data_IF_839234492694
#
_entry.id   IF_839234492694
#
_cell.length_a   1.000
_cell.length_b   1.000
_cell.length_c   1.000
_cell.angle_alpha   90.00
_cell.angle_beta   90.00
_cell.angle_gamma   90.00
#
_symmetry.space_group_name_H-M   'P 1'
#
loop_
_entity.id
_entity.type
_entity.pdbx_description
1 polymer ?
#
# COMPACT_ATOMS: atom_id res chain seq x y z
N UNK A 1 5.16 -9.81 24.07
CA UNK A 1 4.68 -9.31 25.41
C UNK A 1 5.94 -8.31 24.91
N UNK A 2 5.79 -6.57 25.79
CA UNK A 2 6.52 -5.21 24.96
C UNK A 2 6.42 -4.91 23.45
N UNK A 3 5.52 -4.44 23.18
CA UNK A 3 5.05 -2.83 22.25
C UNK A 3 5.56 -1.70 22.64
N UNK A 4 6.34 -1.27 22.46
CA UNK A 4 7.51 -0.06 22.62
C UNK A 4 7.06 0.99 21.52
N UNK A 5 6.69 1.81 21.09
CA UNK A 5 6.70 2.39 19.86
C UNK A 5 8.10 3.56 19.69
N UNK A 6 9.18 3.55 18.91
CA UNK A 6 10.40 3.79 19.06
C UNK A 6 9.80 5.14 18.07
N UNK A 7 10.23 6.46 19.06
CA UNK A 7 10.46 7.35 18.77
C UNK A 7 11.54 8.15 17.88
N UNK A 8 11.94 8.10 16.73
CA UNK A 8 13.04 8.62 15.93
C UNK A 8 12.19 10.09 15.37
N UNK A 9 12.44 11.15 15.33
CA UNK A 9 12.55 12.18 15.13
C UNK A 9 13.86 13.03 14.88
N UNK A 10 14.82 13.54 13.89
CA UNK A 10 15.67 13.75 13.67
C UNK A 10 15.88 15.51 14.73
N UNK A 11 17.15 15.36 15.53
CA UNK A 11 17.86 16.57 15.81
C UNK A 11 18.22 17.06 15.08
N UNK A 12 17.66 18.76 14.98
CA UNK A 12 18.26 19.92 14.71
C UNK A 12 17.37 21.24 15.14
N UNK A 13 18.07 21.71 16.48
CA UNK A 13 17.79 22.81 16.85
C UNK A 13 18.53 23.10 18.19
N UNK A 14 19.23 24.44 18.26
CA UNK A 14 20.71 24.18 19.16
C UNK A 14 19.74 25.11 20.54
N UNK A 15 20.68 24.89 21.31
CA UNK A 15 20.55 25.26 23.00
C UNK A 15 20.22 26.55 22.79
N UNK A 16 19.13 27.23 24.08
CA UNK A 16 19.17 27.86 25.18
C UNK A 16 18.58 27.58 25.97
N UNK A 17 18.91 27.85 27.27
CA UNK A 17 18.14 27.95 28.83
C UNK A 17 17.71 26.58 29.23
N UNK A 18 18.46 26.23 30.09
CA UNK A 18 17.87 25.34 31.75
C UNK A 18 17.33 26.16 32.25
N UNK A 19 16.11 25.88 32.63
CA UNK A 19 16.20 25.16 34.43
C UNK A 19 14.55 25.03 34.66
N UNK A 20 14.00 23.94 34.38
CA UNK A 20 13.26 23.14 34.27
C UNK A 20 13.45 22.16 34.40
N UNK A 21 13.94 21.35 34.99
CA UNK A 21 14.22 19.62 34.91
C UNK A 21 13.09 18.73 35.90
N UNK A 22 11.56 19.49 35.01
CA UNK A 22 10.63 18.64 35.48
C UNK A 22 11.04 16.87 34.93
N UNK A 23 10.89 16.66 35.72
CA UNK A 23 11.15 15.07 35.63
C UNK A 23 10.31 14.79 34.26
N UNK A 24 10.55 14.58 33.02
CA UNK A 24 9.46 14.25 32.14
C UNK A 24 9.66 12.67 32.10
N UNK A 25 8.40 11.91 32.84
CA UNK A 25 8.07 10.68 33.15
C UNK A 25 8.09 10.96 31.29
N UNK A 26 8.57 9.46 30.80
CA UNK A 26 8.76 8.78 29.42
C UNK A 26 7.05 8.28 30.04
N UNK A 27 6.13 8.58 29.82
CA UNK A 27 4.46 7.39 29.99
C UNK A 27 5.24 6.59 28.23
N UNK A 28 4.79 5.60 28.81
CA UNK A 28 4.76 4.52 27.74
C UNK A 28 3.43 5.10 26.85
N UNK A 29 3.26 5.94 26.35
CA UNK A 29 1.98 6.01 25.32
C UNK A 29 1.97 4.45 24.54
N UNK A 30 1.36 3.73 25.21
CA UNK A 30 0.98 2.24 25.07
C UNK A 30 0.04 2.85 23.63
N UNK A 31 -0.03 2.11 22.38
CA UNK A 31 -0.89 2.33 21.41
C UNK A 31 -2.23 2.05 21.90
N UNK A 32 -3.07 3.07 21.68
CA UNK A 32 -4.48 2.63 22.17
C UNK A 32 -5.41 1.41 21.74
N UNK A 33 -4.64 1.07 20.31
CA UNK A 33 -5.84 0.46 19.49
C UNK A 33 -4.55 -1.17 19.73
N UNK A 34 -5.24 -2.21 19.66
CA UNK A 34 -5.22 -3.54 19.45
C UNK A 34 -4.90 -4.52 18.42
N UNK A 35 -5.69 -3.56 17.62
CA UNK A 35 -6.22 -4.10 16.21
C UNK A 35 -5.72 -3.38 15.25
N UNK A 36 -5.21 -3.79 13.87
CA UNK A 36 -5.51 -2.94 13.01
C UNK A 36 -6.24 -3.14 11.57
N UNK A 37 -6.90 -3.02 10.70
CA UNK A 37 -8.08 -3.15 9.98
C UNK A 37 -7.78 -2.11 8.69
N UNK A 38 -8.16 -2.62 7.58
CA UNK A 38 -7.28 -1.88 6.55
C UNK A 38 -8.55 -2.50 5.40
N UNK A 39 -9.49 -1.10 4.80
CA UNK A 39 -10.08 -1.68 3.47
C UNK A 39 -9.54 -0.71 2.32
N UNK A 40 -9.53 -1.17 1.22
CA UNK A 40 -8.88 -0.22 0.18
C UNK A 40 -7.92 -0.66 -1.10
N UNK A 41 -7.05 -0.10 -1.85
CA UNK A 41 -6.97 -0.73 -2.92
C UNK A 41 -4.99 -0.90 -3.02
N UNK A 42 -4.49 -1.19 -4.13
CA UNK A 42 -2.74 -1.02 -4.61
C UNK A 42 -2.11 -0.57 -3.64
N UNK A 43 -2.30 0.34 -3.48
CA UNK A 43 -1.30 1.21 -2.32
C UNK A 43 -0.91 0.47 -1.09
N UNK A 44 -2.16 -0.24 -0.77
CA UNK A 44 -2.22 -0.72 0.79
C UNK A 44 -2.31 -2.39 0.79
N UNK A 45 -2.21 -3.00 -0.51
CA UNK A 45 -2.32 -3.94 -0.80
C UNK A 45 -0.68 -4.85 -0.52
N UNK A 46 -0.93 -5.63 0.45
CA UNK A 46 0.50 -6.60 1.00
C UNK A 46 0.75 -7.91 0.49
N UNK A 47 -0.79 -8.57 -0.20
CA UNK A 47 -0.78 -9.64 -1.02
C UNK A 47 -2.25 -10.27 -1.09
N UNK A 48 -3.15 -9.54 -1.25
CA UNK A 48 -4.54 -10.46 -1.40
C UNK A 48 -4.60 -10.47 -2.82
N UNK A 49 -4.17 -9.64 -3.86
CA UNK A 49 -4.51 -9.36 -5.03
C UNK A 49 -3.73 -10.88 -6.18
N UNK A 50 -2.59 -11.21 -5.51
CA UNK A 50 -2.13 -12.01 -6.40
C UNK A 50 -2.84 -13.83 -5.93
N UNK A 51 -3.60 -13.70 -4.76
CA UNK A 51 -4.57 -14.63 -4.53
C UNK A 51 -5.98 -14.97 -4.91
N UNK A 52 -5.85 -14.18 -5.07
CA UNK A 52 -7.74 -13.88 -6.00
C UNK A 52 -7.64 -14.63 -7.65
N UNK A 53 -7.96 -15.95 -7.49
CA UNK A 53 -8.04 -16.53 -8.83
C UNK A 53 -8.85 -16.34 -9.65
N UNK A 54 -9.22 -16.72 -10.85
CA UNK A 54 -7.43 -17.41 -11.50
C UNK A 54 -6.50 -16.45 -12.02
N UNK A 55 -7.09 -15.02 -11.77
CA UNK A 55 -6.24 -14.28 -12.48
C UNK A 55 -5.01 -13.80 -11.63
N UNK A 56 -5.33 -13.46 -9.89
CA UNK A 56 -3.51 -13.10 -9.19
C UNK A 56 -2.49 -13.74 -9.08
N UNK A 57 -2.24 -15.24 -9.75
CA UNK A 57 -0.85 -15.46 -10.20
C UNK A 57 -0.54 -14.51 -10.89
N UNK A 58 -0.69 -14.17 -11.93
CA UNK A 58 -0.64 -13.54 -12.83
C UNK A 58 -0.31 -12.47 -13.14
N UNK A 59 -1.10 -11.73 -11.54
CA UNK A 59 -0.07 -10.39 -11.85
C UNK A 59 1.07 -10.04 -11.64
N UNK A 60 1.60 -8.79 -12.06
CA UNK A 60 3.57 -8.57 -12.15
C UNK A 60 3.64 -8.26 -10.78
N UNK A 61 2.87 -7.98 -9.48
CA UNK A 61 2.93 -7.95 -7.98
C UNK A 61 3.32 -9.37 -7.47
N UNK A 62 3.07 -10.56 -7.99
CA UNK A 62 3.39 -12.13 -8.18
C UNK A 62 4.98 -12.36 -8.84
N UNK A 63 5.74 -11.76 -9.05
CA UNK A 63 7.07 -11.94 -9.61
C UNK A 63 8.26 -11.18 -9.49
N UNK A 64 9.69 -11.03 -9.60
CA UNK A 64 10.10 -9.98 -9.54
C UNK A 64 10.11 -8.88 -10.56
N UNK A 65 10.39 -7.65 -10.28
CA UNK A 65 11.43 -7.11 -9.27
C UNK A 65 10.71 -6.89 -7.95
N UNK A 66 9.23 -7.25 -8.30
CA UNK A 66 8.45 -6.99 -6.86
C UNK A 66 8.76 -7.50 -5.08
N UNK A 67 9.03 -7.22 -4.46
CA UNK A 67 9.72 -7.77 -2.80
C UNK A 67 11.36 -8.36 -3.07
N UNK A 68 11.90 -7.78 -4.23
CA UNK A 68 13.14 -7.64 -4.39
C UNK A 68 13.95 -7.20 -3.11
N UNK A 69 13.87 -5.79 -2.77
CA UNK A 69 14.43 -5.18 -1.51
C UNK A 69 13.56 -5.39 -0.12
N UNK A 70 12.79 -6.73 -0.40
CA UNK A 70 12.16 -7.07 1.12
C UNK A 70 10.65 -8.10 0.80
N UNK A 71 10.87 -9.30 1.12
CA UNK A 71 11.94 -9.87 1.87
C UNK A 71 13.14 -10.18 1.19
N UNK A 72 13.02 -10.03 -0.38
CA UNK A 72 13.97 -10.98 -1.44
C UNK A 72 13.19 -11.56 -1.99
N UNK A 73 11.66 -11.69 -2.15
CA UNK A 73 10.53 -12.82 -3.09
C UNK A 73 9.29 -11.70 -3.26
N UNK A 74 8.17 -11.93 -4.30
CA UNK A 74 7.03 -11.14 -4.14
C UNK A 74 6.21 -11.58 -3.32
N UNK A 75 6.11 -10.52 -2.50
CA UNK A 75 5.01 -10.94 -1.72
C UNK A 75 3.45 -10.43 -1.81
N UNK A 76 3.12 -9.57 -3.19
CA UNK A 76 1.85 -9.22 -3.63
C UNK A 76 2.01 -7.15 -3.20
N UNK A 77 2.53 -7.43 -2.52
CA UNK A 77 3.23 -6.09 -2.43
C UNK A 77 3.32 -5.29 -3.88
N UNK A 78 2.79 -3.93 -3.79
CA UNK A 78 3.35 -3.31 -5.31
C UNK A 78 4.48 -2.22 -5.39
N UNK A 79 5.24 -2.92 -4.64
CA UNK A 79 6.98 -2.33 -4.11
C UNK A 79 7.92 -3.66 -4.84
N UNK A 80 8.76 -3.07 -4.50
CA UNK A 80 10.60 -3.28 -4.35
C UNK A 80 10.65 -4.23 -2.85
N UNK A 81 9.65 -3.55 -2.06
CA UNK A 81 9.77 -3.78 -0.27
C UNK A 81 8.45 -3.79 0.35
N UNK A 82 8.91 -2.84 1.59
CA UNK A 82 7.73 -2.16 2.33
C UNK A 82 7.27 -1.31 1.98
N UNK A 83 5.60 -1.27 1.60
CA UNK A 83 4.85 0.14 1.37
C UNK A 83 4.56 0.60 2.70
N UNK A 84 3.80 1.97 2.35
CA UNK A 84 3.81 3.18 3.29
C UNK A 84 3.14 2.97 4.45
N UNK A 85 2.68 2.28 3.89
CA UNK A 85 1.36 1.54 4.96
C UNK A 85 1.87 0.38 6.48
N UNK A 86 2.86 -0.38 5.50
CA UNK A 86 3.71 -1.29 6.47
C UNK A 86 4.28 -0.34 7.95
N UNK A 87 5.00 0.89 7.38
CA UNK A 87 5.69 1.87 8.47
C UNK A 87 4.96 2.19 9.26
N UNK A 88 3.56 3.06 8.25
CA UNK A 88 2.93 3.23 9.47
C UNK A 88 2.66 2.68 10.40
N UNK A 89 1.80 1.61 10.51
CA UNK A 89 1.95 0.45 10.96
C UNK A 89 2.69 -0.19 12.04
N UNK A 90 4.00 0.06 11.68
CA UNK A 90 5.29 -0.23 12.72
C UNK A 90 5.47 0.67 13.84
N UNK A 91 5.28 2.19 13.57
CA UNK A 91 5.35 2.91 14.11
C UNK A 91 3.95 3.11 15.01
N UNK A 92 3.02 2.75 14.71
CA UNK A 92 2.02 2.32 15.86
C UNK A 92 2.09 0.75 16.45
N UNK A 93 3.02 0.22 16.41
CA UNK A 93 3.54 -1.01 16.91
C UNK A 93 2.69 -2.07 17.11
N UNK A 94 2.49 -2.46 15.87
CA UNK A 94 2.08 -3.48 14.97
C UNK A 94 3.11 -4.25 14.82
N UNK A 95 3.44 -5.45 14.98
CA UNK A 95 4.67 -6.17 14.54
C UNK A 95 4.83 -7.09 13.13
N UNK A 96 3.31 -7.00 12.60
CA UNK A 96 3.35 -7.49 11.21
C UNK A 96 1.84 -7.15 10.62
N UNK A 97 1.67 -6.62 9.40
CA UNK A 97 0.84 -6.60 9.00
C UNK A 97 -0.12 -8.09 7.27
N UNK A 98 -0.67 -8.34 7.69
CA UNK A 98 -1.20 -9.37 6.88
C UNK A 98 -2.13 -9.62 5.89
N UNK A 99 -2.02 -10.21 4.79
CA UNK A 99 -3.48 -9.68 3.74
C UNK A 99 -4.33 -10.99 4.37
N UNK A 100 -5.80 -10.90 4.33
CA UNK A 100 -7.14 -11.54 4.70
C UNK A 100 -6.88 -12.34 4.08
N UNK A 101 -6.46 -13.06 2.86
CA UNK A 101 -6.08 -13.97 2.34
C UNK A 101 -5.37 -15.02 2.53
N UNK A 102 -4.05 -14.70 3.63
CA UNK A 102 -3.76 -15.90 4.08
C UNK A 102 -3.67 -16.64 5.53
N UNK A 103 -3.24 -17.72 5.42
CA UNK A 103 -3.72 -18.83 6.92
C UNK A 103 -3.46 -18.15 8.24
N UNK A 104 -2.44 -16.93 8.35
CA UNK A 104 -2.30 -16.11 9.47
C UNK A 104 -3.71 -14.94 9.65
N UNK A 105 -4.10 -14.29 8.60
CA UNK A 105 -5.04 -13.51 9.12
C UNK A 105 -5.94 -13.52 10.32
N UNK A 106 -6.70 -15.03 10.88
CA UNK A 106 -7.02 -15.09 12.03
C UNK A 106 -6.41 -14.75 13.48
N UNK A 107 -5.04 -14.94 13.10
CA UNK A 107 -4.20 -14.82 14.27
C UNK A 107 -3.59 -14.07 14.54
N UNK A 108 -3.66 -12.77 13.68
CA UNK A 108 -3.13 -11.32 13.61
C UNK A 108 -3.89 -10.58 14.14
N UNK A 109 -3.14 -9.54 14.27
CA UNK A 109 -3.71 -8.31 15.09
C UNK A 109 -3.59 -7.60 13.60
N UNK A 110 -3.28 -7.39 12.84
CA UNK A 110 -3.11 -6.35 11.64
C UNK A 110 -3.43 -6.98 10.44
N UNK A 111 -4.84 -6.91 9.79
CA UNK A 111 -5.69 -7.82 9.01
C UNK A 111 -5.74 -6.92 7.64
N UNK A 112 -5.08 -6.59 6.61
CA UNK A 112 -5.78 -5.74 5.28
C UNK A 112 -6.36 -6.79 4.30
N UNK A 113 -7.64 -6.08 3.66
CA UNK A 113 -8.39 -6.39 2.91
C UNK A 113 -8.19 -5.65 1.52
N UNK A 114 -7.29 -4.77 1.41
CA UNK A 114 -7.33 -4.34 0.21
C UNK A 114 -7.19 -5.48 -0.76
N UNK A 115 -7.51 -5.06 -1.87
CA UNK A 115 -6.66 -5.49 -3.54
C UNK A 115 -6.85 -4.83 -4.09
N UNK A 116 -5.86 -4.77 -5.08
CA UNK A 116 -5.12 -4.09 -5.88
C UNK A 116 -6.35 -3.78 -7.27
N UNK A 117 -6.30 -2.02 -7.69
CA UNK A 117 -7.43 -1.56 -8.65
C UNK A 117 -8.52 -1.82 -7.98
N UNK A 118 -8.68 -1.82 -6.19
CA UNK A 118 -10.30 -2.33 -6.27
C UNK A 118 -11.13 -0.96 -6.58
N UNK A 119 -12.03 -0.51 -6.73
CA UNK A 119 -12.85 0.65 -6.63
C UNK A 119 -13.82 0.72 -5.52
N UNK A 120 -14.31 1.79 -5.18
CA UNK A 120 -15.55 1.80 -4.02
C UNK A 120 -16.83 0.76 -4.87
N UNK A 121 -17.63 1.27 -6.10
CA UNK A 121 -18.38 1.30 -6.74
C UNK A 121 -18.51 -0.34 -7.35
N UNK A 122 -19.41 -0.80 -7.57
CA UNK A 122 -19.23 -2.65 -7.67
C UNK A 122 -19.31 -3.07 -9.50
N UNK A 123 -18.96 -3.62 -9.84
CA UNK A 123 -18.93 -4.57 -11.38
C UNK A 123 -20.53 -3.81 -12.38
N UNK A 124 -21.61 -3.78 -11.91
CA UNK A 124 -22.37 -3.90 -12.09
C UNK A 124 -22.77 -2.00 -12.08
N UNK A 125 -22.37 -1.69 -11.29
CA UNK A 125 -22.10 0.19 -11.55
C UNK A 125 -21.22 0.23 -13.08
N UNK A 126 -20.27 -0.15 -12.87
CA UNK A 126 -19.29 0.23 -14.11
C UNK A 126 -19.87 -0.50 -15.33
N UNK A 127 -20.41 -1.43 -15.46
CA UNK A 127 -20.85 -2.10 -16.19
C UNK A 127 -22.21 -1.28 -16.91
N UNK A 128 -23.23 -1.12 -16.53
CA UNK A 128 -24.17 0.30 -16.55
C UNK A 128 -23.23 1.27 -17.49
N UNK A 129 -22.42 1.77 -17.28
CA UNK A 129 -22.07 2.98 -17.57
C UNK A 129 -21.06 2.53 -18.82
N UNK A 130 -20.68 1.44 -19.44
CA UNK A 130 -20.43 0.87 -20.44
C UNK A 130 -18.62 1.01 -20.02
N UNK A 131 -18.16 1.56 -18.80
CA UNK A 131 -16.81 0.73 -18.33
C UNK A 131 -16.40 -0.29 -17.76
N UNK A 132 -14.99 -0.90 -18.13
CA UNK A 132 -15.04 -2.21 -18.26
C UNK A 132 -13.98 -1.81 -16.61
N UNK A 133 -13.85 -2.84 -15.64
CA UNK A 133 -12.99 -3.31 -14.59
C UNK A 133 -12.45 -4.64 -14.78
N UNK A 134 -11.20 -4.76 -14.11
CA UNK A 134 -10.76 -5.96 -14.33
C UNK A 134 -11.34 -7.16 -13.26
N UNK A 135 -11.54 -8.10 -13.82
CA UNK A 135 -12.64 -8.99 -13.19
C UNK A 135 -11.91 -9.70 -11.72
N UNK A 136 -10.65 -9.51 -11.70
CA UNK A 136 -10.11 -9.77 -10.41
C UNK A 136 -10.15 -8.71 -9.22
N UNK A 137 -10.84 -7.93 -9.23
CA UNK A 137 -10.58 -6.81 -8.38
C UNK A 137 -11.83 -7.41 -7.64
N UNK A 138 -11.96 -5.96 -5.97
CA UNK A 138 -13.00 -6.69 -5.13
C UNK A 138 -12.99 -5.33 -4.19
N UNK A 139 -14.20 -5.13 -4.78
CA UNK A 139 -14.58 -3.62 -4.26
C UNK A 139 -15.02 -3.67 -2.98
N UNK A 140 -15.77 -2.14 -2.48
CA UNK A 140 -15.20 -1.97 -1.16
C UNK A 140 -16.45 -2.61 -0.39
N UNK A 141 -17.41 -2.96 -1.06
CA UNK A 141 -18.69 -3.56 -0.25
C UNK A 141 -17.98 -5.49 -0.04
N UNK A 142 -17.30 -5.85 -1.06
CA UNK A 142 -16.87 -7.07 -1.23
C UNK A 142 -16.19 -7.36 -0.40
N UNK A 143 -14.96 -6.20 -0.06
CA UNK A 143 -14.15 -6.26 1.02
C UNK A 143 -14.92 -6.20 2.48
N UNK A 144 -15.77 -5.24 2.46
CA UNK A 144 -16.40 -5.63 3.88
C UNK A 144 -16.81 -7.38 4.44
N UNK A 145 -17.83 -7.49 2.95
CA UNK A 145 -17.83 -9.20 3.31
C UNK A 145 -17.12 -9.69 3.82
N UNK A 146 -15.50 -9.80 3.40
CA UNK A 146 -14.55 -10.60 4.07
C UNK A 146 -14.17 -10.29 5.36
N UNK A 147 -14.35 -8.75 5.94
CA UNK A 147 -13.94 -8.25 6.95
C UNK A 147 -15.09 -8.84 8.06
N UNK A 148 -16.23 -8.76 7.60
CA UNK A 148 -16.88 -9.46 8.37
C UNK A 148 -17.60 -11.36 8.52
N UNK A 149 -16.43 -12.10 7.44
CA UNK A 149 -16.20 -13.54 7.56
C UNK A 149 -14.78 -13.16 8.21
N UNK A 150 -14.24 -12.74 8.61
CA UNK A 150 -13.07 -12.66 9.63
C UNK A 150 -13.46 -12.46 10.88
N UNK A 151 -14.12 -10.99 11.17
CA UNK A 151 -15.19 -11.10 12.50
C UNK A 151 -15.36 -12.25 13.25
N UNK A 152 -16.43 -12.74 12.01
CA UNK A 152 -17.21 -14.21 12.43
C UNK A 152 -16.23 -15.17 13.08
N UNK A 153 -14.68 -15.43 12.34
CA UNK A 153 -13.93 -16.41 12.12
C UNK A 153 -13.32 -16.08 14.03
N UNK A 154 -13.13 -15.03 14.79
CA UNK A 154 -11.77 -14.52 15.25
C UNK A 154 -12.62 -14.06 16.54
N UNK A 155 -14.19 -13.56 16.47
CA UNK A 155 -14.73 -13.05 18.01
C UNK A 155 -15.86 -13.63 17.51
N UNK A 156 -16.50 -14.21 16.89
CA UNK A 156 -18.26 -14.82 16.85
C UNK A 156 -19.01 -13.87 16.44
N UNK A 157 -20.18 -13.76 17.48
CA UNK A 157 -20.95 -13.21 17.90
C UNK A 157 -20.81 -11.84 18.48
N UNK A 158 -19.34 -11.79 18.98
CA UNK A 158 -19.37 -10.88 20.34
C UNK A 158 -18.21 -10.15 19.63
N UNK A 159 -18.29 -9.28 18.41
CA UNK A 159 -16.82 -8.57 18.38
C UNK A 159 -17.18 -7.02 18.63
N UNK A 160 -17.71 -6.69 19.43
CA UNK A 160 -18.12 -5.53 19.45
C UNK A 160 -16.85 -4.60 20.32
N UNK A 161 -16.37 -5.33 21.06
CA UNK A 161 -15.37 -5.31 22.24
C UNK A 161 -13.54 -5.13 21.32
N UNK A 162 -13.40 -6.20 20.36
CA UNK A 162 -12.58 -6.33 19.66
C UNK A 162 -12.51 -5.05 18.52
N UNK A 163 -13.86 -4.35 18.05
CA UNK A 163 -13.89 -3.05 17.12
C UNK A 163 -13.67 -2.04 18.14
N UNK A 164 -14.10 -1.96 19.10
CA UNK A 164 -14.23 -0.83 20.09
C UNK A 164 -12.82 -0.43 20.23
N UNK A 165 -11.79 -1.34 20.12
CA UNK A 165 -9.92 -1.32 20.34
C UNK A 165 -9.68 -1.94 18.83
N UNK A 166 -9.92 -1.51 17.43
CA UNK A 166 -9.52 -1.44 16.52
C UNK A 166 -9.58 0.05 15.55
N UNK A 167 -7.74 0.29 15.54
CA UNK A 167 -8.09 1.20 14.63
C UNK A 167 -8.42 0.75 12.82
N UNK A 168 -9.43 1.25 12.15
CA UNK A 168 -10.31 0.92 11.18
C UNK A 168 -9.77 1.88 10.04
N UNK A 169 -9.11 1.68 8.95
CA UNK A 169 -8.83 2.59 7.70
C UNK A 169 -9.95 2.09 6.86
N UNK A 170 -10.49 3.23 5.83
CA UNK A 170 -11.63 3.14 4.66
C UNK A 170 -11.17 3.65 3.66
N UNK A 171 -10.69 3.22 2.57
CA UNK A 171 -9.76 4.18 1.42
C UNK A 171 -8.23 3.54 1.63
N UNK A 172 -7.46 4.26 0.75
CA UNK A 172 -7.14 5.17 -0.51
C UNK A 172 -7.99 4.39 -1.52
N UNK A 173 -9.34 4.84 -2.24
CA UNK A 173 -9.86 3.36 -3.17
C UNK A 173 -10.13 4.25 -4.45
N UNK A 174 -10.57 5.19 -3.76
CA UNK A 174 -11.98 5.89 -5.18
C UNK A 174 -11.37 6.72 -6.06
N UNK A 175 -9.75 7.09 -6.02
CA UNK A 175 -8.94 6.86 -7.41
C UNK A 175 -9.51 6.21 -8.69
N UNK A 176 -9.63 4.76 -8.17
CA UNK A 176 -9.92 3.66 -9.10
C UNK A 176 -11.05 4.29 -9.85
N UNK A 177 -11.97 4.33 -9.19
CA UNK A 177 -13.66 4.29 -9.93
C UNK A 177 -13.57 5.99 -10.76
N UNK A 178 -12.67 7.25 -10.57
CA UNK A 178 -12.51 8.26 -11.51
C UNK A 178 -11.87 7.54 -12.77
N UNK A 179 -10.24 7.07 -12.03
CA UNK A 179 -9.45 6.52 -12.78
C UNK A 179 -10.14 5.63 -14.35
N UNK A 180 -11.03 4.74 -13.94
CA UNK A 180 -11.32 3.57 -15.07
C UNK A 180 -12.68 4.19 -15.51
N UNK A 181 -13.08 5.47 -15.46
CA UNK A 181 -14.17 6.17 -16.22
C UNK A 181 -13.09 7.24 -17.71
N UNK A 182 -12.42 7.35 -16.77
CA UNK A 182 -11.29 8.53 -18.09
C UNK A 182 -10.60 7.88 -18.85
N UNK A 183 -9.53 6.91 -18.21
CA UNK A 183 -8.99 5.93 -19.16
C UNK A 183 -10.07 5.36 -20.25
N UNK A 184 -11.19 5.12 -20.32
CA UNK A 184 -12.36 4.59 -21.00
C UNK A 184 -12.88 5.52 -21.57
N UNK A 185 -12.63 6.95 -21.98
CA UNK A 185 -13.08 7.84 -22.62
C UNK A 185 -14.23 9.06 -22.24
N UNK A 186 -14.50 8.41 -20.79
CA UNK A 186 -15.47 9.45 -20.33
C UNK A 186 -14.94 10.87 -19.80
N UNK A 187 -15.89 11.74 -20.38
CA UNK A 187 -15.29 13.14 -20.15
C UNK A 187 -15.47 13.36 -18.43
N UNK A 188 -14.19 14.44 -17.92
CA UNK A 188 -14.62 14.83 -16.77
C UNK A 188 -16.28 15.17 -16.06
N UNK A 189 -16.76 15.84 -16.65
CA UNK A 189 -17.91 16.09 -16.33
C UNK A 189 -18.90 14.91 -15.98
N UNK A 190 -19.02 13.39 -17.00
CA UNK A 190 -19.67 12.17 -16.95
C UNK A 190 -18.81 11.78 -15.60
N UNK A 191 -17.34 11.30 -15.39
CA UNK A 191 -16.60 10.86 -14.48
C UNK A 191 -16.71 11.60 -12.72
N UNK A 192 -17.21 12.83 -12.64
CA UNK A 192 -17.97 13.94 -11.76
C UNK A 192 -19.48 13.29 -11.24
N UNK A 193 -20.24 12.87 -12.15
CA UNK A 193 -21.53 12.10 -11.81
C UNK A 193 -21.57 11.04 -10.70
N UNK A 194 -19.93 10.33 -10.48
CA UNK A 194 -19.63 8.94 -9.70
C UNK A 194 -19.60 9.41 -8.82
N UNK A 195 -19.44 10.87 -7.91
CA UNK A 195 -18.75 11.11 -6.85
C UNK A 195 -19.72 10.70 -5.85
N UNK A 196 -21.34 11.13 -5.87
CA UNK A 196 -21.94 11.12 -4.69
C UNK A 196 -22.31 9.95 -5.08
N UNK A 197 -22.08 8.73 -5.59
CA UNK A 197 -22.39 7.03 -5.35
C UNK A 197 -21.14 6.88 -4.77
N UNK A 198 -19.61 7.07 -5.07
CA UNK A 198 -18.72 6.57 -4.59
C UNK A 198 -18.73 7.01 -2.57
N UNK A 199 -19.31 8.41 -2.98
CA UNK A 199 -19.35 9.04 -0.94
C UNK A 199 -20.60 7.80 -0.49
N UNK A 200 -21.80 8.41 -1.03
CA UNK A 200 -22.54 7.09 -0.38
C UNK A 200 -22.77 5.44 -0.44
N UNK A 201 -21.94 5.22 -0.91
CA UNK A 201 -20.99 3.99 -1.03
C UNK A 201 -20.04 3.57 0.65
N UNK A 202 -19.23 4.47 0.62
CA UNK A 202 -18.45 4.84 1.58
C UNK A 202 -18.80 5.10 3.29
N UNK A 203 -19.24 5.99 3.16
CA UNK A 203 -20.31 6.51 4.18
C UNK A 203 -21.58 5.18 4.31
N UNK A 204 -22.24 4.26 3.76
CA UNK A 204 -22.75 3.45 3.81
C UNK A 204 -21.93 2.42 4.97
N UNK A 205 -20.86 2.13 4.73
CA UNK A 205 -19.85 0.97 4.73
C UNK A 205 -19.36 1.11 6.16
N UNK A 206 -19.38 3.13 6.36
CA UNK A 206 -18.82 3.54 7.80
C UNK A 206 -19.58 3.27 8.75
N UNK A 207 -20.53 3.55 8.69
CA UNK A 207 -22.00 3.03 9.61
C UNK A 207 -22.43 2.19 9.91
N UNK A 208 -21.93 0.96 8.80
CA UNK A 208 -22.23 -0.20 9.51
C UNK A 208 -20.78 -0.77 10.25
N UNK A 209 -19.65 -0.54 9.76
CA UNK A 209 -18.56 -0.24 10.52
C UNK A 209 -18.76 -0.31 11.80
N UNK A 210 -19.36 1.02 12.28
CA UNK A 210 -20.09 1.50 13.27
C UNK A 210 -21.02 0.91 14.45
N UNK A 211 -21.95 0.09 13.70
CA UNK A 211 -22.97 -0.44 13.91
C UNK A 211 -22.51 -1.79 14.77
N UNK A 212 -21.43 -2.40 13.71
CA UNK A 212 -20.76 -3.52 14.25
C UNK A 212 -19.72 -2.91 15.68
N UNK A 213 -19.61 -2.04 15.71
CA UNK A 213 -18.83 -1.71 17.20
C UNK A 213 -17.77 -0.85 17.17
N UNK A 214 -17.05 -0.47 15.66
CA UNK A 214 -15.94 0.78 15.35
C UNK A 214 -15.86 1.91 16.28
N UNK A 215 -14.71 2.21 16.71
CA UNK A 215 -15.19 3.48 17.30
C UNK A 215 -14.11 4.79 16.97
N UNK A 216 -12.89 3.78 16.28
CA UNK A 216 -12.02 4.41 15.65
C UNK A 216 -11.73 4.48 14.22
N UNK A 217 -12.07 5.49 13.34
CA UNK A 217 -11.96 5.27 11.74
C UNK A 217 -11.24 6.35 11.36
N UNK A 218 -10.54 5.99 10.13
CA UNK A 218 -9.54 6.82 9.91
C UNK A 218 -10.23 6.74 8.08
N UNK A 219 -10.28 8.14 7.22
CA UNK A 219 -11.20 7.85 6.18
C UNK A 219 -10.55 8.67 5.34
N UNK A 220 -9.07 8.58 4.61
CA UNK A 220 -7.99 9.15 4.08
C UNK A 220 -9.10 9.51 2.60
N UNK A 221 -8.59 10.96 1.73
CA UNK A 221 -8.90 11.34 0.47
C UNK A 221 -7.90 10.74 -0.49
N UNK A 222 -7.91 10.74 -1.87
CA UNK A 222 -6.96 10.36 -2.36
C UNK A 222 -6.30 11.70 -3.33
N UNK A 223 -4.95 11.06 -3.30
CA UNK A 223 -4.04 11.75 -3.66
C UNK A 223 -4.49 12.62 -5.34
N UNK A 224 -4.00 13.84 -5.44
CA UNK A 224 -4.22 14.77 -7.24
C UNK A 224 -3.86 13.74 -7.83
N UNK A 225 -4.72 12.48 -8.51
CA UNK A 225 -4.23 11.84 -9.84
C UNK A 225 -3.78 12.43 -11.11
N UNK A 226 -4.17 13.50 -11.00
CA UNK A 226 -3.83 14.25 -12.38
C UNK A 226 -2.28 14.58 -12.37
N UNK A 227 -1.47 14.28 -11.20
CA UNK A 227 0.07 14.36 -11.07
C UNK A 227 0.33 13.02 -11.72
N UNK A 228 -0.44 11.91 -11.52
CA UNK A 228 -0.06 10.06 -11.34
C UNK A 228 0.48 10.21 -13.03
N UNK A 229 1.53 9.25 -13.20
CA UNK A 229 2.62 9.04 -14.68
C UNK A 229 1.07 8.63 -15.65
N UNK A 230 0.26 7.88 -14.92
CA UNK A 230 -0.14 7.02 -15.63
C UNK A 230 -1.45 7.91 -16.30
N UNK A 231 -2.47 9.00 -15.65
CA UNK A 231 -3.42 9.76 -15.82
C UNK A 231 -2.40 10.76 -17.02
N UNK A 232 -1.26 11.45 -16.69
CA UNK A 232 -0.19 12.44 -17.30
C UNK A 232 0.18 11.38 -18.60
N UNK A 233 0.51 10.65 -19.29
CA UNK A 233 0.52 9.74 -20.15
C UNK A 233 -0.63 9.26 -20.85
N UNK A 234 -2.05 9.11 -20.21
CA UNK A 234 -3.20 8.55 -20.61
C UNK A 234 -3.54 9.98 -21.79
N UNK A 235 -4.02 11.09 -21.04
CA UNK A 235 -4.32 12.48 -21.23
C UNK A 235 -3.01 13.63 -21.58
N UNK A 236 -1.93 13.42 -22.58
CA UNK A 236 -1.32 14.47 -23.05
C UNK A 236 -2.03 15.35 -23.59
N UNK A 237 -1.24 16.70 -23.05
CA UNK A 237 -2.12 17.97 -23.30
C UNK A 237 -1.05 19.08 -24.22
N UNK A 238 -1.04 19.94 -25.32
CA UNK A 238 -0.31 20.18 -26.11
C UNK A 238 -0.62 21.60 -25.62
N UNK A 239 -1.82 21.91 -24.81
CA UNK A 239 -1.79 23.35 -24.35
C UNK A 239 -1.32 23.66 -22.42
N UNK A 240 -0.06 24.24 -22.73
CA UNK A 240 0.57 24.69 -21.16
C UNK A 240 -0.54 24.90 -20.32
N UNK A 241 -1.48 25.20 -20.49
CA UNK A 241 -2.56 25.82 -19.31
C UNK A 241 -3.47 24.88 -18.73
N UNK A 242 -3.06 23.39 -19.51
CA UNK A 242 -3.92 22.17 -18.79
C UNK A 242 -3.26 21.80 -17.43
N UNK A 243 -2.26 22.56 -17.56
CA UNK A 243 -0.95 21.50 -16.00
C UNK A 243 -0.95 23.31 -15.26
N UNK A 244 -0.82 22.33 -13.81
CA UNK A 244 -0.22 23.12 -13.01
C UNK A 244 1.14 23.82 -13.30
N UNK A 245 1.65 24.65 -11.99
CA UNK A 245 2.98 24.58 -11.77
C UNK A 245 3.82 23.60 -11.30
N UNK A 246 3.22 22.28 -11.45
CA UNK A 246 3.99 20.90 -10.77
C UNK A 246 3.77 20.03 -12.26
N UNK A 247 3.15 20.57 -13.22
CA UNK A 247 3.27 20.03 -14.03
C UNK A 247 1.73 18.86 -14.35
N UNK A 248 0.73 19.05 -13.30
CA UNK A 248 -0.11 17.69 -13.22
C UNK A 248 -1.87 18.49 -14.04
N UNK A 249 -2.07 17.76 -14.48
CA UNK A 249 -3.29 17.93 -15.17
C UNK A 249 -4.65 18.51 -14.52
N UNK A 250 -4.54 20.31 -14.35
CA UNK A 250 -5.78 20.67 -13.55
C UNK A 250 -7.02 20.20 -13.28
N UNK A 251 -7.73 19.74 -14.54
CA UNK A 251 -9.11 19.50 -14.44
C UNK A 251 -9.14 18.00 -13.67
N UNK A 252 -8.03 17.24 -13.70
CA UNK A 252 -8.05 15.98 -13.29
C UNK A 252 -8.29 16.13 -11.50
N UNK A 253 -7.28 16.90 -11.27
CA UNK A 253 -6.84 17.03 -9.92
C UNK A 253 -8.19 18.08 -9.17
N UNK A 254 -9.00 19.41 -10.09
CA UNK A 254 -9.82 19.77 -9.95
C UNK A 254 -11.64 18.49 -9.64
N UNK A 255 -11.38 17.80 -10.24
CA UNK A 255 -11.98 16.79 -10.18
C UNK A 255 -11.71 15.79 -8.77
N UNK A 256 -10.53 15.62 -8.35
CA UNK A 256 -10.44 14.64 -7.36
C UNK A 256 -10.54 15.96 -5.92
N UNK A 257 -10.00 17.01 -6.26
CA UNK A 257 -10.52 17.84 -5.13
C UNK A 257 -12.17 18.43 -5.19
N UNK A 258 -12.62 18.69 -5.74
CA UNK A 258 -14.78 18.12 -5.97
C UNK A 258 -14.70 16.88 -4.85
N UNK A 259 -14.24 15.73 -5.40
CA UNK A 259 -14.32 14.60 -4.44
C UNK A 259 -14.09 14.34 -2.96
N UNK A 260 -12.78 15.05 -2.59
CA UNK A 260 -12.59 15.19 -1.55
C UNK A 260 -12.87 16.16 -0.50
N UNK A 261 -13.83 16.89 -1.17
CA UNK A 261 -14.98 17.97 -0.39
C UNK A 261 -16.22 17.45 -0.21
N UNK A 262 -16.89 16.77 -0.96
CA UNK A 262 -17.81 16.06 -1.19
C UNK A 262 -17.11 14.55 0.14
N UNK A 263 -16.67 14.22 -0.23
CA UNK A 263 -16.09 13.36 0.93
C UNK A 263 -15.85 13.50 2.36
N UNK A 264 -15.71 14.91 2.68
CA UNK A 264 -15.43 15.60 3.94
C UNK A 264 -16.49 16.23 4.29
N UNK A 265 -17.67 16.53 3.62
CA UNK A 265 -18.79 17.38 4.48
C UNK A 265 -19.77 16.03 4.65
N UNK A 266 -19.49 15.12 3.99
CA UNK A 266 -20.36 13.50 4.52
C UNK A 266 -19.58 12.66 5.26
N UNK A 267 -18.52 12.97 6.05
CA UNK A 267 -17.51 12.77 7.26
C UNK A 267 -18.25 13.50 8.02
N UNK A 268 -18.35 14.84 7.82
CA UNK A 268 -18.89 16.33 8.88
C UNK A 268 -20.14 15.62 9.34
N UNK A 269 -21.47 14.92 8.63
CA UNK A 269 -22.66 14.52 9.06
C UNK A 269 -22.52 13.49 9.90
N UNK A 270 -21.40 12.35 9.17
CA UNK A 270 -21.32 11.13 10.16
C UNK A 270 -21.04 11.46 11.35
N UNK A 271 -20.01 12.82 11.67
CA UNK A 271 -19.35 12.67 12.94
C UNK A 271 -20.30 13.42 13.91
N UNK A 272 -21.76 14.08 13.11
CA UNK A 272 -22.61 14.35 14.50
C UNK A 272 -23.87 13.48 14.24
N UNK A 273 -23.66 12.56 13.56
CA UNK A 273 -24.72 11.32 13.98
C UNK A 273 -24.35 10.37 14.73
N UNK A 274 -22.94 10.14 14.74
CA UNK A 274 -22.12 9.72 15.82
C UNK A 274 -21.12 10.26 16.76
N UNK A 275 -21.77 11.10 18.03
CA UNK A 275 -20.61 11.68 18.55
C UNK A 275 -19.41 11.05 19.22
N UNK A 276 -19.69 9.61 19.42
CA UNK A 276 -19.09 8.68 20.70
C UNK A 276 -18.25 7.72 19.36
N UNK A 277 -17.84 8.29 18.24
CA UNK A 277 -16.94 7.88 17.09
C UNK A 277 -16.24 8.70 17.19
N UNK A 278 -14.82 8.38 16.80
CA UNK A 278 -13.43 9.49 16.44
C UNK A 278 -13.62 8.58 14.85
N UNK A 279 -13.98 9.60 14.15
CA UNK A 279 -13.90 9.77 12.49
C UNK A 279 -12.64 10.52 11.82
N UNK A 280 -11.78 10.56 11.93
CA UNK A 280 -10.74 11.12 11.31
C UNK A 280 -10.87 11.41 9.81
N UNK A 281 -10.51 12.18 9.02
CA UNK A 281 -10.22 12.41 7.69
C UNK A 281 -9.01 12.73 7.25
N UNK A 282 -8.04 11.54 6.56
CA UNK A 282 -6.56 11.56 6.12
C UNK A 282 -6.30 12.35 5.03
N UNK A 283 -5.64 13.57 5.08
CA UNK A 283 -5.50 14.20 3.90
C UNK A 283 -4.07 13.20 3.09
N UNK A 284 -4.33 12.51 1.76
CA UNK A 284 -3.73 12.44 1.06
C UNK A 284 -2.93 13.31 -0.09
N UNK A 285 -1.19 13.66 0.13
CA UNK A 285 -1.01 14.68 -0.93
C UNK A 285 0.60 13.63 -1.52
N UNK A 286 0.39 13.67 -2.71
CA UNK A 286 1.37 13.26 -4.06
C UNK A 286 1.77 13.65 -5.04
N UNK A 287 2.73 13.76 -5.38
CA UNK A 287 3.00 15.05 -6.53
C UNK A 287 3.52 14.14 -7.57
N UNK A 288 4.48 12.83 -7.19
CA UNK A 288 5.08 11.90 -8.03
C UNK A 288 5.07 12.62 -9.40
N UNK A 289 5.44 13.14 -10.81
CA UNK A 289 5.18 13.24 -11.78
C UNK A 289 5.89 11.83 -12.85
N UNK A 290 6.74 10.85 -12.27
CA UNK A 290 7.62 9.78 -12.87
C UNK A 290 7.41 8.90 -12.22
N UNK A 291 7.10 7.77 -12.60
CA UNK A 291 7.27 6.05 -11.94
C UNK A 291 8.43 5.78 -11.88
N UNK A 292 8.85 4.95 -10.86
CA UNK A 292 10.21 4.70 -10.58
C UNK A 292 10.51 3.58 -11.11
N UNK A 293 9.46 2.89 -11.85
CA UNK A 293 9.93 1.71 -12.42
C UNK A 293 9.51 1.75 -13.72
N UNK A 294 9.30 2.71 -14.87
CA UNK A 294 9.02 2.82 -16.14
C UNK A 294 9.76 2.09 -17.27
N UNK A 295 9.32 2.51 -18.48
CA UNK A 295 10.22 2.20 -20.14
C UNK A 295 11.19 3.46 -19.96
N UNK A 296 11.05 4.33 -19.65
CA UNK A 296 11.66 5.71 -20.00
C UNK A 296 10.15 6.91 -20.60
N UNK A 297 10.72 7.80 -20.81
CA UNK A 297 9.66 8.43 -21.72
C UNK A 297 9.25 9.88 -20.98
N UNK A 298 8.39 10.94 -20.74
CA UNK A 298 8.22 11.98 -19.72
C UNK A 298 7.99 12.11 -18.82
N UNK A 299 7.21 10.94 -18.74
CA UNK A 299 6.66 10.40 -17.43
C UNK A 299 6.98 9.02 -16.69
N UNK A 300 8.28 8.61 -17.84
CA UNK A 300 8.73 7.01 -17.25
C UNK A 300 7.98 5.94 -16.79
N UNK A 301 6.57 5.74 -17.27
CA UNK A 301 5.34 5.50 -17.58
C UNK A 301 5.46 3.95 -18.17
N UNK A 302 5.13 2.83 -17.44
CA UNK A 302 5.00 1.65 -18.50
C UNK A 302 3.08 1.06 -18.01
N UNK A 303 2.25 0.74 -18.64
CA UNK A 303 1.08 0.24 -18.49
C UNK A 303 1.18 -1.09 -18.63
N UNK A 304 2.39 -2.31 -18.94
CA UNK A 304 2.60 -3.29 -19.18
C UNK A 304 4.25 -3.52 -18.15
N UNK A 305 3.98 -2.76 -17.02
CA UNK A 305 5.30 -3.18 -16.39
C UNK A 305 4.90 -4.60 -15.32
N UNK A 306 5.83 -5.58 -15.98
CA UNK A 306 5.44 -6.83 -15.72
C UNK A 306 4.83 -7.73 -17.00
N UNK A 307 4.87 -7.21 -17.83
CA UNK A 307 4.00 -8.53 -19.13
C UNK A 307 5.60 -9.09 -19.29
N UNK A 308 5.30 -10.50 -19.30
CA UNK A 308 6.99 -11.75 -19.64
C UNK A 308 7.65 -11.03 -20.97
N UNK A 309 7.44 -10.21 -22.11
CA UNK A 309 8.12 -9.87 -22.92
C UNK A 309 9.20 -9.58 -23.22
N UNK A 310 8.80 -8.39 -21.53
CA UNK A 310 9.94 -7.04 -21.32
C UNK A 310 11.27 -8.00 -20.01
N UNK A 311 10.11 -9.35 -19.53
CA UNK A 311 10.72 -9.58 -18.62
C UNK A 311 12.22 -10.46 -18.93
N UNK A 312 11.62 -11.72 -20.60
CA UNK A 312 12.69 -12.19 -20.88
C UNK A 312 13.63 -11.37 -21.82
N UNK A 313 13.27 -9.83 -22.06
CA UNK A 313 13.87 -9.01 -22.89
C UNK A 313 14.97 -8.57 -21.81
N UNK A 314 15.00 -8.28 -20.65
CA UNK A 314 15.66 -7.98 -19.87
C UNK A 314 17.08 -9.26 -19.44
N UNK A 315 16.16 -10.69 -19.15
CA UNK A 315 16.74 -11.46 -18.76
C UNK A 315 17.90 -11.84 -19.65
N UNK A 316 17.21 -11.69 -21.16
CA UNK A 316 18.46 -11.92 -22.42
C UNK A 316 19.24 -11.02 -22.61
N UNK A 317 19.10 -9.72 -22.27
CA UNK A 317 19.88 -8.61 -21.88
C UNK A 317 20.98 -8.62 -21.16
N UNK A 318 20.42 -9.10 -19.76
CA UNK A 318 21.29 -9.85 -18.60
C UNK A 318 22.10 -11.22 -18.87
N UNK A 319 21.73 -11.89 -19.42
CA UNK A 319 22.12 -13.27 -19.93
C UNK A 319 22.91 -13.11 -20.97
N UNK A 320 23.22 -12.11 -22.19
CA UNK A 320 23.80 -12.22 -22.93
C UNK A 320 25.02 -11.14 -22.78
N UNK A 321 24.94 -9.92 -21.88
CA UNK A 321 25.77 -8.84 -21.16
C UNK A 321 26.34 -9.80 -19.86
N UNK A 322 26.04 -10.50 -19.07
CA UNK A 322 26.80 -10.96 -17.83
C UNK A 322 27.06 -12.79 -17.88
N UNK A 323 25.86 -13.11 -18.82
CA UNK A 323 25.90 -14.74 -18.27
C UNK A 323 27.15 -15.29 -19.37
N UNK A 324 26.80 -14.66 -20.66
CA UNK A 324 28.22 -14.97 -22.17
C UNK A 324 29.38 -14.71 -21.02
N UNK A 325 29.73 -13.50 -21.03
CA UNK A 325 30.93 -13.15 -20.30
C UNK A 325 31.24 -14.22 -19.06
N UNK A 326 30.57 -14.66 -18.62
CA UNK A 326 30.75 -15.03 -17.13
C UNK A 326 30.94 -16.44 -17.64
N UNK A 327 29.87 -17.43 -18.66
CA UNK A 327 30.10 -18.53 -18.75
C UNK A 327 31.37 -18.66 -19.20
N UNK A 328 31.61 -17.50 -20.64
CA UNK A 328 33.17 -17.55 -21.10
C UNK A 328 34.38 -17.91 -20.15
N UNK A 329 34.29 -16.59 -19.31
CA UNK A 329 35.42 -16.46 -18.06
C UNK A 329 35.49 -17.55 -17.56
N UNK A 330 34.34 -18.54 -16.80
CA UNK A 330 34.26 -19.67 -16.37
C UNK A 330 34.37 -21.40 -16.85
N UNK A 331 34.71 -20.94 -18.44
CA UNK A 331 34.72 -22.54 -18.92
C UNK A 331 36.34 -23.19 -18.44
N UNK A 332 36.20 -24.10 -18.04
CA UNK A 332 37.52 -24.94 -17.60
C UNK A 332 37.70 -24.44 -16.14
N UNK A 333 37.12 -23.45 -15.55
CA UNK A 333 37.09 -23.84 -13.66
C UNK A 333 36.17 -24.44 -13.34
N UNK A 334 36.74 -25.65 -12.58
CA UNK A 334 36.41 -26.81 -11.56
C UNK A 334 35.30 -25.93 -10.60
N UNK A 335 34.31 -26.04 -10.62
CA UNK A 335 33.32 -25.36 -9.65
C UNK A 335 34.07 -25.87 -8.32
N UNK A 336 34.21 -25.35 -7.29
CA UNK A 336 34.69 -25.52 -6.21
C UNK A 336 33.21 -25.44 -5.22
N UNK A 337 32.75 -26.67 -5.13
CA UNK A 337 31.07 -26.70 -4.33
C UNK A 337 30.82 -25.59 -3.50
N UNK A 338 29.69 -25.89 -3.07
CA UNK A 338 29.15 -25.12 -2.17
C UNK A 338 29.57 -25.26 -0.79
N UNK A 339 29.75 -26.11 -0.32
CA UNK A 339 30.53 -26.90 1.02
C UNK A 339 31.81 -26.53 0.57
N UNK A 340 32.94 -25.95 -0.52
CA UNK A 340 34.22 -26.31 0.08
C UNK A 340 34.47 -24.15 0.19
N UNK A 341 33.33 -23.69 -0.01
CA UNK A 341 33.17 -22.45 0.03
C UNK A 341 32.63 -22.16 1.82
N UNK A 342 31.75 -22.75 2.13
CA UNK A 342 31.45 -23.14 3.71
C UNK A 342 32.42 -23.38 4.49
N UNK A 343 33.61 -24.41 4.09
CA UNK A 343 34.81 -24.83 4.78
C UNK A 343 36.11 -24.06 5.06
N UNK A 344 35.80 -22.94 3.96
CA UNK A 344 36.87 -22.05 3.91
C UNK A 344 36.61 -20.82 5.05
N UNK A 345 35.14 -20.74 4.82
CA UNK A 345 34.61 -19.91 5.42
C UNK A 345 34.73 -20.23 7.06
N UNK A 346 34.22 -21.57 7.62
CA UNK A 346 34.88 -21.76 8.45
C UNK A 346 35.92 -21.80 9.47
N UNK A 347 36.74 -22.57 8.69
CA UNK A 347 38.31 -22.26 8.75
C UNK A 347 38.74 -21.03 8.77
N UNK A 348 38.30 -20.07 8.14
CA UNK A 348 38.61 -17.99 8.57
C UNK A 348 38.09 -17.78 9.65
N UNK A 349 37.00 -18.40 9.89
CA UNK A 349 36.25 -17.63 11.15
C UNK A 349 36.93 -18.58 12.33
N UNK A 350 37.27 -19.59 12.42
CA UNK A 350 38.16 -20.65 13.43
C UNK A 350 39.19 -20.07 13.49
N UNK A 351 40.30 -19.33 12.58
CA UNK A 351 41.66 -18.85 12.76
C UNK A 351 41.02 -17.24 13.54
N UNK A 352 39.96 -16.39 13.19
CA UNK A 352 39.62 -15.53 13.97
C UNK A 352 39.52 -15.53 15.07
N UNK A 353 39.32 -16.47 15.94
CA UNK A 353 38.35 -16.81 17.35
C UNK A 353 39.95 -17.55 17.53
N UNK A 354 40.49 -18.24 17.58
CA UNK A 354 42.07 -18.72 18.11
C UNK A 354 42.86 -17.33 18.19
N UNK A 355 42.74 -16.38 17.18
CA UNK A 355 43.29 -15.01 17.29
C UNK A 355 42.83 -14.03 18.30
N UNK A 356 41.46 -14.30 18.74
CA UNK A 356 41.08 -13.42 19.77
C UNK A 356 41.22 -13.64 21.26
N UNK A 357 42.11 -14.97 21.26
CA UNK A 357 42.22 -16.02 22.78
C UNK A 357 43.57 -15.70 22.94
N UNK A 358 44.49 -15.17 22.15
CA UNK A 358 45.86 -15.08 22.34
C UNK A 358 46.16 -13.24 23.03
N UNK A 359 45.67 -12.35 23.53
CA UNK A 359 46.01 -11.58 24.75
C UNK A 359 46.26 -11.65 25.60
N UNK A 360 47.66 -11.65 26.01
CA UNK A 360 47.87 -11.62 27.64
C UNK A 360 47.63 -10.55 27.93
N UNK A 361 46.54 -10.91 29.81
CA UNK A 361 46.47 -9.11 30.38
C UNK A 361 47.51 -8.71 30.69
#
# INVERSE_FOLDING_TARGET
>A
MDTSCSSYFPKLAIAFLFLFVGTISSQNTVCPYQYLYHLGDGVTDVGNSIRVLPWGPSLPAARLPYGRSYPGYPTGRWGDGLIDFDFAAADFGFPRIVPYLTPEANSSNGVIFSVARSPVLDHKFFKQRGVKIPPYVIPLYEQLNWFRTHLKSVCGSNCANRLANSLILLGDIEANDIGYSLLQGKSINEARTYVPYITQAQINVTRELISMGARQLIIPGNAPIGCFPYILTAFPSNDPKAYDEFGCLKSVNDLMTFKNNDLQQAIAKLRIEFPDVSLFYGPNKNNALKACCGIGGKYNFNSKSGEKKHVFAGIAIVGVIFGVPWYLMNQGAKHQSHQDYMEKADKARSARLSASSSMPK
#
